data_IF_597030192433
#
_entry.id   IF_597030192433
#
_cell.length_a   1.000
_cell.length_b   1.000
_cell.length_c   1.000
_cell.angle_alpha   90.00
_cell.angle_beta   90.00
_cell.angle_gamma   90.00
#
_symmetry.space_group_name_H-M   'P 1'
#
loop_
_entity.id
_entity.type
_entity.pdbx_description
1 polymer ?
#
# COMPACT_ATOMS: atom_id res chain seq x y z
N UNK A 1 -17.44 -0.66 24.57
CA UNK A 1 -18.27 0.32 25.60
C UNK A 1 -17.43 0.93 26.28
N UNK A 2 -17.30 2.42 25.31
CA UNK A 2 -16.76 3.51 25.59
C UNK A 2 -17.37 4.80 26.48
N UNK A 3 -17.03 5.23 27.62
CA UNK A 3 -17.58 6.36 28.42
C UNK A 3 -16.78 7.15 27.59
N UNK A 4 -18.09 8.06 27.04
CA UNK A 4 -17.52 10.03 26.64
C UNK A 4 -18.05 10.07 27.77
N UNK A 5 -16.72 10.90 28.31
CA UNK A 5 -16.62 12.13 29.42
C UNK A 5 -16.88 13.43 28.76
N UNK A 6 -17.77 13.94 29.41
CA UNK A 6 -18.70 15.46 29.06
C UNK A 6 -17.86 16.33 29.87
N UNK A 7 -16.92 16.76 30.10
CA UNK A 7 -16.84 18.28 30.95
C UNK A 7 -17.53 19.20 30.88
N UNK A 8 -18.45 19.75 31.38
CA UNK A 8 -19.06 20.73 31.51
C UNK A 8 -18.26 22.16 32.33
N UNK A 9 -17.86 22.73 31.96
CA UNK A 9 -16.92 23.99 32.42
C UNK A 9 -18.11 24.98 32.94
N UNK A 10 -19.06 24.81 34.36
CA UNK A 10 -19.83 26.09 34.79
C UNK A 10 -18.75 26.90 34.81
N UNK A 11 -19.09 28.36 33.97
CA UNK A 11 -19.15 29.49 34.68
C UNK A 11 -19.97 30.33 35.23
N UNK A 12 -19.24 30.20 36.76
CA UNK A 12 -20.60 30.69 37.82
C UNK A 12 -20.02 32.16 37.68
N UNK A 13 -21.00 33.18 37.46
CA UNK A 13 -21.04 35.11 37.32
C UNK A 13 -21.65 35.00 38.73
N UNK A 14 -20.84 35.31 39.92
CA UNK A 14 -20.80 36.10 40.76
C UNK A 14 -21.58 37.67 40.84
N UNK A 15 -22.84 38.15 40.78
CA UNK A 15 -23.70 39.38 40.71
C UNK A 15 -23.70 39.65 42.63
N UNK A 16 -22.66 40.47 42.16
CA UNK A 16 -22.32 41.11 43.67
C UNK A 16 -23.60 42.39 43.94
N UNK A 17 -24.81 42.25 44.67
CA UNK A 17 -25.79 43.34 44.54
C UNK A 17 -25.24 44.11 46.33
N UNK A 18 -24.51 44.45 46.31
CA UNK A 18 -24.71 45.73 47.26
C UNK A 18 -25.33 47.30 46.96
N UNK A 19 -26.56 46.80 47.89
CA UNK A 19 -27.29 48.30 47.83
C UNK A 19 -26.24 49.33 48.78
N UNK A 20 -26.76 50.80 47.69
CA UNK A 20 -26.16 52.11 48.91
C UNK A 20 -26.53 53.39 47.60
N UNK A 21 -27.67 53.75 47.62
CA UNK A 21 -27.45 54.99 47.17
C UNK A 21 -27.01 55.79 47.40
N UNK A 22 -27.53 57.00 46.05
CA UNK A 22 -26.66 57.99 45.80
C UNK A 22 -26.82 58.21 44.56
N UNK A 23 -27.50 59.69 44.01
CA UNK A 23 -27.57 59.59 42.06
C UNK A 23 -26.07 60.24 42.21
N UNK A 24 -25.71 59.40 41.20
CA UNK A 24 -24.96 59.56 39.81
C UNK A 24 -25.13 58.85 38.54
N UNK A 25 -24.81 59.47 37.76
CA UNK A 25 -25.47 59.21 36.30
C UNK A 25 -24.38 58.01 36.37
N UNK A 26 -24.52 56.77 36.07
CA UNK A 26 -23.52 55.57 35.93
C UNK A 26 -23.18 55.56 34.30
N UNK A 27 -22.63 56.26 33.87
CA UNK A 27 -22.13 55.87 32.86
C UNK A 27 -21.21 54.92 32.41
N UNK A 28 -22.04 54.04 32.71
CA UNK A 28 -21.39 52.31 32.75
C UNK A 28 -20.08 52.67 31.58
N UNK A 29 -18.89 51.87 31.64
CA UNK A 29 -17.36 52.16 31.20
C UNK A 29 -17.79 52.49 29.83
N UNK A 30 -17.34 53.55 29.28
CA UNK A 30 -17.85 53.90 27.62
C UNK A 30 -16.88 53.16 27.03
N UNK A 31 -17.24 53.35 25.77
CA UNK A 31 -16.24 52.15 24.84
C UNK A 31 -14.43 52.65 24.83
N UNK A 32 -14.13 51.57 25.66
CA UNK A 32 -12.71 51.73 26.00
C UNK A 32 -11.91 52.48 24.31
N UNK A 33 -11.34 53.55 24.88
CA UNK A 33 -10.23 54.40 23.80
C UNK A 33 -8.95 53.51 23.45
N UNK A 34 -8.35 52.61 24.32
CA UNK A 34 -7.69 51.45 24.15
C UNK A 34 -7.56 51.33 22.55
N UNK A 35 -6.14 51.24 22.16
CA UNK A 35 -5.78 50.37 21.05
C UNK A 35 -6.20 49.14 21.05
N UNK A 36 -6.36 47.92 20.04
CA UNK A 36 -6.56 46.75 19.86
C UNK A 36 -4.91 46.38 20.50
N UNK A 37 -5.27 44.70 21.26
CA UNK A 37 -3.75 43.60 21.71
C UNK A 37 -4.42 43.03 20.97
N UNK A 38 -3.26 42.25 20.25
CA UNK A 38 -3.53 41.05 18.84
C UNK A 38 -3.08 40.14 20.11
N UNK A 39 -4.29 38.48 20.06
CA UNK A 39 -3.49 37.51 21.03
C UNK A 39 -4.62 36.26 20.72
N UNK A 40 -3.64 35.28 20.44
CA UNK A 40 -4.32 34.21 19.99
C UNK A 40 -3.56 32.78 20.42
N UNK A 41 -4.38 31.76 20.86
CA UNK A 41 -4.01 30.61 20.99
C UNK A 41 -4.54 29.46 19.96
N UNK A 42 -3.96 28.01 19.68
CA UNK A 42 -4.59 27.54 18.69
C UNK A 42 -4.41 25.96 19.48
N UNK A 43 -4.75 25.02 18.77
CA UNK A 43 -4.59 23.47 19.18
C UNK A 43 -5.46 22.83 17.88
N UNK A 44 -4.63 20.81 17.67
CA UNK A 44 -3.39 20.94 17.81
C UNK A 44 -2.04 22.03 17.41
N UNK A 45 -1.04 22.06 18.02
CA UNK A 45 0.11 22.77 17.33
C UNK A 45 1.07 21.59 16.26
N UNK A 46 1.03 20.01 16.26
CA UNK A 46 1.65 19.73 15.71
C UNK A 46 0.94 18.52 15.06
N UNK A 47 0.98 17.88 14.30
CA UNK A 47 0.87 16.62 13.95
C UNK A 47 1.11 15.99 12.31
N UNK A 48 0.57 14.81 12.06
CA UNK A 48 0.37 14.30 10.61
C UNK A 48 -0.02 15.67 9.60
N UNK A 49 0.21 15.32 8.22
CA UNK A 49 -0.64 15.73 7.23
C UNK A 49 -1.85 15.05 7.26
N UNK A 50 -3.08 15.54 6.85
CA UNK A 50 -3.20 17.04 6.76
C UNK A 50 -3.87 16.87 8.32
N UNK A 51 -2.98 18.54 8.86
CA UNK A 51 -3.57 18.59 9.86
C UNK A 51 -4.96 19.90 10.24
N UNK A 52 -5.96 19.55 10.71
CA UNK A 52 -7.07 20.57 11.16
C UNK A 52 -6.57 21.16 12.64
N UNK A 53 -6.47 22.40 12.53
CA UNK A 53 -6.16 23.39 13.89
C UNK A 53 -6.91 24.31 13.83
N UNK A 54 -7.62 24.22 15.08
CA UNK A 54 -8.48 25.27 15.37
C UNK A 54 -7.59 26.46 16.28
N UNK A 55 -8.01 27.91 15.83
CA UNK A 55 -7.37 28.93 16.05
C UNK A 55 -8.39 29.59 16.63
N UNK A 56 -7.68 30.30 17.66
CA UNK A 56 -9.43 31.36 18.76
C UNK A 56 -8.05 32.34 19.28
N UNK A 57 -9.33 34.05 18.72
CA UNK A 57 -8.28 34.72 18.79
C UNK A 57 -8.59 35.25 20.43
N UNK A 58 -7.81 35.58 21.27
CA UNK A 58 -7.94 36.26 22.74
C UNK A 58 -7.78 37.31 22.67
N UNK A 59 -7.80 38.47 21.08
CA UNK A 59 -7.45 39.86 21.21
C UNK A 59 -8.63 40.53 21.88
N UNK A 60 -7.84 41.80 22.66
CA UNK A 60 -8.98 43.04 23.35
C UNK A 60 -9.11 44.29 22.42
N UNK A 61 -9.90 45.23 22.64
CA UNK A 61 -10.03 46.10 21.79
C UNK A 61 -10.52 46.22 20.62
N UNK A 62 -10.47 44.84 19.69
CA UNK A 62 -10.80 44.10 18.27
C UNK A 62 -12.21 44.09 17.97
N UNK A 63 -11.99 44.42 16.80
CA UNK A 63 -13.94 44.27 16.18
C UNK A 63 -13.59 43.36 14.79
N UNK A 64 -11.97 43.03 14.18
CA UNK A 64 -12.12 42.12 12.88
C UNK A 64 -10.57 41.72 13.74
N UNK A 65 -10.69 40.55 12.85
CA UNK A 65 -9.87 39.34 13.36
C UNK A 65 -9.38 38.71 12.17
N UNK A 66 -8.27 39.15 11.39
CA UNK A 66 -7.84 38.68 10.14
C UNK A 66 -6.67 37.75 10.12
N UNK A 67 -6.85 36.45 9.49
CA UNK A 67 -5.59 35.76 9.80
C UNK A 67 -4.60 35.62 8.45
N UNK A 68 -3.45 35.05 8.97
CA UNK A 68 -2.57 34.54 7.82
C UNK A 68 -1.98 33.31 8.39
N UNK A 69 -2.53 31.93 7.74
CA UNK A 69 -1.87 30.88 8.32
C UNK A 69 -0.74 30.34 7.70
N UNK A 70 -0.32 30.41 7.09
CA UNK A 70 1.12 30.39 6.65
C UNK A 70 2.68 30.96 6.14
N UNK A 71 1.81 32.60 6.55
CA UNK A 71 2.95 33.66 6.76
C UNK A 71 3.42 34.04 4.88
N UNK A 72 2.11 33.90 4.28
CA UNK A 72 3.01 34.93 2.88
C UNK A 72 2.45 35.93 2.72
N UNK A 73 1.58 37.16 3.63
CA UNK A 73 1.42 38.25 3.92
C UNK A 73 -0.63 37.99 3.16
N UNK A 74 -0.97 36.96 3.16
CA UNK A 74 -2.40 37.13 2.25
C UNK A 74 -3.44 36.27 3.37
N UNK A 75 -4.86 37.15 3.37
CA UNK A 75 -5.50 36.79 4.41
C UNK A 75 -6.11 35.43 3.64
N UNK A 76 -6.14 34.54 4.63
CA UNK A 76 -6.78 33.36 4.60
C UNK A 76 -7.83 32.79 5.54
N UNK A 77 -8.30 33.50 6.29
CA UNK A 77 -9.75 33.64 7.04
C UNK A 77 -9.91 34.69 7.87
N UNK A 78 -11.06 35.40 8.50
CA UNK A 78 -11.29 36.08 9.48
C UNK A 78 -12.46 35.46 10.34
N UNK A 79 -12.31 35.94 11.88
CA UNK A 79 -12.74 35.50 12.65
C UNK A 79 -12.44 34.99 13.94
N UNK A 80 -13.40 35.18 15.17
CA UNK A 80 -12.76 35.18 16.38
C UNK A 80 -12.47 33.42 16.75
N UNK A 81 -13.33 32.40 16.05
CA UNK A 81 -13.13 31.03 16.06
C UNK A 81 -13.01 30.76 14.84
N UNK A 82 -11.80 29.83 14.13
CA UNK A 82 -11.54 29.86 13.16
C UNK A 82 -10.47 28.52 12.99
N UNK A 83 -11.13 27.34 12.14
CA UNK A 83 -10.80 26.47 11.79
C UNK A 83 -9.45 26.05 10.17
N UNK A 84 -8.44 25.90 10.47
CA UNK A 84 -7.66 25.89 9.43
C UNK A 84 -6.97 24.44 9.03
N UNK A 85 -7.03 23.58 7.80
CA UNK A 85 -6.10 22.58 7.58
C UNK A 85 -5.19 22.64 6.83
N UNK A 86 -3.91 22.11 7.56
CA UNK A 86 -2.93 22.11 6.80
C UNK A 86 -2.74 20.89 5.80
N UNK A 87 -2.49 21.10 4.91
CA UNK A 87 -2.44 19.76 3.64
C UNK A 87 -1.29 19.28 3.81
N UNK A 88 -0.06 20.08 3.84
CA UNK A 88 1.24 19.90 3.16
C UNK A 88 2.13 19.43 4.78
N UNK A 89 2.91 18.76 4.64
CA UNK A 89 4.10 19.05 5.50
C UNK A 89 5.17 20.17 5.86
N UNK A 90 5.34 20.80 6.47
CA UNK A 90 5.63 22.15 6.91
C UNK A 90 6.23 22.16 8.40
N UNK A 91 6.55 23.38 8.00
CA UNK A 91 6.37 24.90 9.64
C UNK A 91 5.89 25.79 8.95
N UNK A 92 4.47 26.32 9.72
CA UNK A 92 3.96 27.51 9.55
C UNK A 92 4.31 28.56 10.59
N UNK A 93 4.25 29.53 9.93
CA UNK A 93 4.37 30.86 10.92
C UNK A 93 2.39 31.56 10.76
N UNK A 94 2.45 31.93 11.94
CA UNK A 94 0.79 32.22 11.45
C UNK A 94 0.82 33.91 12.57
N UNK A 95 -0.16 34.96 11.62
CA UNK A 95 -0.30 35.79 11.77
C UNK A 95 -1.61 36.21 12.04
N UNK A 96 -1.66 37.40 13.42
CA UNK A 96 -3.39 37.87 13.61
C UNK A 96 -2.98 38.96 13.43
N UNK A 97 -3.90 39.45 12.55
CA UNK A 97 -4.32 41.13 12.68
C UNK A 97 -5.52 41.48 13.30
N UNK A 98 -5.49 42.12 14.89
CA UNK A 98 -6.70 42.44 15.48
C UNK A 98 -6.61 44.09 15.26
N UNK A 99 -8.00 44.36 14.29
CA UNK A 99 -8.47 45.43 14.23
C UNK A 99 -9.74 46.38 15.15
N UNK A 100 -9.62 47.40 15.55
CA UNK A 100 -10.73 48.19 16.13
C UNK A 100 -10.77 49.65 15.97
N UNK A 101 -11.75 50.06 16.47
CA UNK A 101 -11.86 52.11 16.37
C UNK A 101 -10.56 52.87 16.41
N UNK A 102 -9.85 52.38 17.36
CA UNK A 102 -8.57 52.96 17.93
C UNK A 102 -7.23 52.06 17.22
N UNK A 103 -7.31 51.53 15.55
CA UNK A 103 -6.03 50.97 15.38
C UNK A 103 -6.05 49.58 14.94
N UNK A 104 -4.63 49.04 14.93
CA UNK A 104 -4.63 47.94 14.35
C UNK A 104 -3.25 47.50 14.93
N UNK A 105 -3.32 46.32 15.76
CA UNK A 105 -2.22 45.12 16.22
C UNK A 105 -2.45 44.18 15.86
N UNK A 106 -0.89 43.75 15.33
CA UNK A 106 -0.27 42.49 14.55
C UNK A 106 0.15 41.77 15.56
N UNK A 107 0.12 40.06 15.71
CA UNK A 107 0.42 38.95 16.22
C UNK A 107 1.36 38.20 15.50
N UNK A 108 2.12 38.02 15.31
CA UNK A 108 3.12 36.87 13.96
C UNK A 108 4.49 35.67 15.31
N UNK A 109 3.43 34.37 15.28
CA UNK A 109 4.17 34.02 15.37
C UNK A 109 4.98 32.72 14.53
N UNK A 110 6.25 33.13 14.93
CA UNK A 110 7.05 31.82 13.47
C UNK A 110 7.02 30.91 14.02
N UNK A 111 6.91 29.74 13.27
CA UNK A 111 7.20 28.13 13.52
C UNK A 111 6.10 27.86 14.25
N UNK A 112 5.00 28.28 14.19
CA UNK A 112 3.81 28.47 15.47
C UNK A 112 3.54 26.60 15.21
N UNK A 113 3.14 26.32 13.75
CA UNK A 113 2.38 24.85 13.56
C UNK A 113 3.47 24.12 12.79
N UNK A 114 3.67 22.72 13.31
CA UNK A 114 4.88 21.76 12.91
C UNK A 114 3.80 20.60 12.29
N UNK A 115 3.68 20.17 11.01
CA UNK A 115 2.96 19.35 10.46
C UNK A 115 4.14 18.66 9.65
N UNK A 116 3.95 17.14 10.15
CA UNK A 116 4.79 16.47 9.40
C UNK A 116 3.91 15.65 8.68
N UNK A 117 5.09 15.06 7.48
CA UNK A 117 4.37 14.19 6.48
C UNK A 117 3.75 12.79 6.81
N UNK A 118 2.59 12.40 6.71
CA UNK A 118 2.08 11.57 6.63
C UNK A 118 2.84 10.30 6.43
N UNK A 119 2.51 9.08 7.78
CA UNK A 119 3.09 8.02 6.97
C UNK A 119 2.46 7.28 5.86
N UNK A 120 3.33 6.06 5.30
CA UNK A 120 3.26 5.30 4.11
C UNK A 120 2.21 4.32 4.43
N UNK A 121 1.40 3.85 3.92
CA UNK A 121 0.85 2.73 4.26
C UNK A 121 1.06 1.63 2.77
N UNK A 122 1.51 -0.07 3.37
CA UNK A 122 1.82 -0.80 2.72
C UNK A 122 0.66 -1.58 2.60
N UNK A 123 0.05 -1.99 1.14
CA UNK A 123 -0.79 -2.81 0.56
C UNK A 123 0.01 -3.65 -0.69
N UNK A 124 -0.69 -4.84 -0.39
CA UNK A 124 -0.38 -5.61 -1.88
C UNK A 124 -1.07 -6.53 -2.25
N UNK A 125 -1.30 -7.12 -3.39
CA UNK A 125 -2.09 -8.41 -3.91
C UNK A 125 -1.03 -9.25 -4.66
N UNK A 126 -1.32 -10.56 -4.59
CA UNK A 126 -0.96 -11.58 -5.40
C UNK A 126 -1.87 -12.52 -5.92
N UNK A 127 -1.35 -12.97 -7.03
CA UNK A 127 -2.02 -14.02 -7.83
C UNK A 127 -1.10 -14.69 -8.82
N UNK A 128 -1.75 -16.35 -8.77
CA UNK A 128 -2.54 -16.69 -8.12
C UNK A 128 -2.11 -17.06 -6.66
N UNK A 129 -2.55 -17.24 -5.50
CA UNK A 129 -1.70 -17.30 -4.21
C UNK A 129 -1.83 -18.80 -3.73
N UNK A 130 -2.52 -20.33 -4.64
CA UNK A 130 -2.11 -21.10 -4.45
C UNK A 130 -1.56 -22.10 -5.98
N UNK A 131 -0.95 -22.91 -5.85
CA UNK A 131 -0.97 -23.81 -7.11
C UNK A 131 0.12 -25.17 -6.97
N UNK A 132 1.16 -25.77 -7.54
CA UNK A 132 1.74 -26.58 -7.66
C UNK A 132 2.87 -26.00 -7.70
N UNK A 133 4.41 -26.35 -7.31
CA UNK A 133 5.32 -26.43 -7.62
C UNK A 133 5.89 -25.90 -8.96
N UNK A 134 7.11 -24.79 -8.71
CA UNK A 134 6.62 -23.89 -10.07
C UNK A 134 5.52 -22.54 -10.20
N UNK A 135 5.17 -22.75 -9.11
CA UNK A 135 3.83 -21.63 -8.82
C UNK A 135 4.56 -20.14 -9.03
N UNK A 136 4.26 -19.61 -10.88
CA UNK A 136 4.54 -18.30 -10.70
C UNK A 136 3.94 -17.40 -10.41
N UNK A 137 3.70 -16.46 -9.52
CA UNK A 137 3.21 -15.57 -8.51
C UNK A 137 3.32 -13.90 -9.44
N UNK A 138 2.37 -13.26 -9.36
CA UNK A 138 2.37 -11.78 -9.69
C UNK A 138 2.13 -11.22 -9.04
N UNK A 139 2.69 -10.02 -8.34
CA UNK A 139 2.17 -9.19 -7.33
C UNK A 139 2.06 -7.87 -7.99
N UNK A 140 1.21 -7.17 -7.17
CA UNK A 140 1.07 -5.81 -7.15
C UNK A 140 1.00 -5.11 -5.65
N UNK A 141 1.87 -3.96 -6.00
CA UNK A 141 2.06 -3.40 -4.97
C UNK A 141 1.11 -2.04 -5.10
N UNK A 142 -0.01 -2.06 -4.15
CA UNK A 142 -1.04 -0.45 -3.63
C UNK A 142 -0.41 0.48 -2.95
N UNK A 143 0.27 -0.06 -2.20
CA UNK A 143 0.44 1.08 -1.28
C UNK A 143 0.74 2.89 -1.22
N UNK A 144 0.59 3.29 -0.27
CA UNK A 144 0.33 4.79 -0.69
C UNK A 144 1.32 5.44 0.11
N UNK A 145 1.24 6.78 -0.04
CA UNK A 145 3.05 7.69 0.42
C UNK A 145 4.15 6.81 0.47
N UNK A 146 4.57 6.20 -0.44
CA UNK A 146 5.93 5.70 -0.48
C UNK A 146 6.69 6.26 -1.92
N UNK A 147 8.15 6.11 -0.91
CA UNK A 147 9.32 6.34 -2.30
C UNK A 147 10.28 5.20 -2.70
N UNK A 148 10.06 3.76 -1.68
CA UNK A 148 10.62 2.70 -1.88
C UNK A 148 10.03 1.61 -1.66
N UNK A 149 10.28 0.06 -2.56
CA UNK A 149 9.91 -0.69 -1.79
C UNK A 149 10.28 -1.85 -1.18
N UNK A 150 10.53 -2.84 -0.65
CA UNK A 150 11.24 -4.56 -0.50
C UNK A 150 9.93 -5.01 -0.34
N UNK A 151 10.05 -6.25 -1.36
CA UNK A 151 9.56 -7.17 -0.77
C UNK A 151 10.40 -8.60 0.02
N UNK A 152 10.04 -8.98 0.21
CA UNK A 152 10.37 -10.37 1.13
C UNK A 152 9.00 -11.65 0.64
N UNK A 153 9.71 -12.91 0.00
CA UNK A 153 8.57 -13.35 -0.50
C UNK A 153 8.72 -15.13 0.45
N UNK A 154 9.12 -14.83 1.48
CA UNK A 154 9.10 -15.67 2.55
C UNK A 154 9.54 -17.19 1.85
N UNK A 155 10.56 -17.42 1.16
CA UNK A 155 11.24 -18.80 0.67
C UNK A 155 12.34 -18.40 0.84
N UNK A 156 12.96 -17.01 1.12
CA UNK A 156 14.44 -16.40 1.38
C UNK A 156 14.75 -15.64 0.09
N UNK A 157 14.00 -15.26 -0.81
CA UNK A 157 14.05 -14.23 -1.64
C UNK A 157 13.51 -13.51 -1.68
N UNK A 158 13.88 -12.21 -2.30
CA UNK A 158 13.25 -10.51 -2.22
C UNK A 158 14.02 -9.63 -3.38
N UNK A 159 12.51 -8.91 -3.61
CA UNK A 159 12.35 -7.60 -4.65
C UNK A 159 12.52 -6.37 -4.05
N UNK A 160 13.03 -5.44 -5.02
CA UNK A 160 12.62 -4.41 -4.97
C UNK A 160 12.36 -3.19 -6.20
N UNK A 161 11.38 -4.17 -7.34
CA UNK A 161 10.77 -4.06 -8.16
C UNK A 161 8.88 -3.78 -7.61
N UNK A 162 8.57 -2.73 -8.15
CA UNK A 162 7.22 -1.91 -7.19
C UNK A 162 6.02 -3.11 -7.88
N UNK A 163 6.24 -3.53 -8.65
CA UNK A 163 5.35 -5.22 -9.24
C UNK A 163 5.93 -6.40 -9.78
N UNK A 164 6.63 -6.77 -8.85
CA UNK A 164 7.52 -8.09 -9.14
C UNK A 164 6.75 -9.31 -9.32
N UNK A 165 7.38 -10.61 -10.23
CA UNK A 165 6.94 -11.58 -10.83
C UNK A 165 7.98 -12.41 -9.91
N UNK A 166 7.68 -13.56 -8.92
CA UNK A 166 8.25 -14.35 -8.02
C UNK A 166 7.70 -15.73 -8.46
N UNK A 167 8.64 -16.88 -8.47
CA UNK A 167 8.44 -18.26 -8.89
C UNK A 167 8.98 -19.33 -7.67
N UNK A 168 8.20 -20.11 -6.86
CA UNK A 168 7.98 -20.78 -5.96
C UNK A 168 8.75 -21.85 -6.04
N UNK A 169 9.59 -22.49 -5.97
CA UNK A 169 10.05 -23.30 -6.80
C UNK A 169 10.20 -24.83 -5.65
N UNK A 170 9.71 -24.27 -4.43
CA UNK A 170 9.62 -25.58 -3.37
C UNK A 170 8.29 -25.59 -2.82
N UNK A 171 7.61 -26.66 -2.32
CA UNK A 171 6.19 -26.97 -1.90
C UNK A 171 6.23 -25.96 -0.63
N UNK A 172 5.41 -25.44 0.21
CA UNK A 172 5.31 -24.99 1.42
C UNK A 172 4.18 -23.86 1.46
N UNK A 173 3.69 -23.39 2.77
CA UNK A 173 3.35 -21.46 2.98
C UNK A 173 4.08 -20.97 3.27
N UNK A 174 4.03 -19.96 2.27
CA UNK A 174 4.43 -18.76 2.93
C UNK A 174 4.16 -17.33 3.19
N UNK A 175 5.04 -16.90 3.81
CA UNK A 175 4.26 -15.49 4.78
C UNK A 175 5.05 -14.27 3.48
N UNK A 176 4.48 -13.33 3.01
CA UNK A 176 4.90 -12.23 2.01
C UNK A 176 4.99 -10.95 2.58
N UNK A 177 5.47 -10.86 2.81
CA UNK A 177 5.70 -8.92 3.42
C UNK A 177 6.48 -8.23 2.55
N UNK A 178 5.51 -7.40 2.35
CA UNK A 178 5.93 -5.72 2.11
C UNK A 178 6.32 -4.84 2.36
N UNK A 179 7.57 -4.01 3.02
CA UNK A 179 7.91 -2.86 3.64
C UNK A 179 8.09 -1.84 2.51
N UNK A 180 7.34 -0.86 2.84
CA UNK A 180 7.53 0.48 2.03
C UNK A 180 8.12 1.49 3.17
N UNK A 181 9.02 2.61 2.49
CA UNK A 181 9.20 3.81 3.17
C UNK A 181 8.83 5.14 2.34
N UNK A 182 8.11 6.42 2.52
CA UNK A 182 8.11 7.35 2.41
C UNK A 182 8.83 8.32 3.38
N UNK A 183 8.39 9.45 3.20
CA UNK A 183 8.71 10.90 4.15
C UNK A 183 8.32 10.68 5.26
N UNK A 184 7.58 10.23 5.66
CA UNK A 184 6.77 10.18 6.82
C UNK A 184 6.76 9.05 7.74
N UNK A 185 7.94 8.19 7.33
CA UNK A 185 8.53 6.80 7.95
C UNK A 185 8.44 5.86 7.05
N UNK A 186 8.42 5.02 7.82
CA UNK A 186 8.25 3.11 6.72
C UNK A 186 6.69 2.51 7.41
N UNK A 187 6.25 1.64 6.76
CA UNK A 187 5.12 0.27 7.11
C UNK A 187 5.04 -0.80 6.58
N UNK A 188 5.02 -1.81 6.92
CA UNK A 188 5.37 -3.16 6.80
C UNK A 188 4.34 -3.54 6.73
N UNK A 189 3.49 -4.32 5.90
CA UNK A 189 2.96 -5.45 6.26
C UNK A 189 2.79 -6.99 5.77
N UNK A 190 2.59 -7.79 6.86
CA UNK A 190 2.66 -9.16 6.34
C UNK A 190 1.53 -9.82 6.25
N UNK A 191 1.66 -10.94 5.13
CA UNK A 191 0.20 -11.64 5.11
C UNK A 191 0.77 -13.31 5.10
N UNK A 192 0.56 -13.71 6.27
CA UNK A 192 0.99 -15.22 7.09
C UNK A 192 0.19 -15.94 5.92
N UNK A 193 1.44 -17.16 5.61
CA UNK A 193 0.69 -18.53 4.92
C UNK A 193 -0.27 -17.80 3.20
N UNK A 194 0.12 -16.29 2.98
CA UNK A 194 -0.46 -16.15 2.12
C UNK A 194 -0.53 -17.06 0.62
N UNK A 195 1.28 -17.20 0.22
CA UNK A 195 1.09 -18.04 -0.82
C UNK A 195 1.13 -19.62 -0.60
N UNK A 196 0.21 -20.61 -0.85
CA UNK A 196 0.55 -22.02 -0.73
C UNK A 196 0.75 -23.11 -1.81
N UNK A 197 1.77 -23.41 -1.80
CA UNK A 197 2.70 -24.48 -2.56
C UNK A 197 2.34 -25.84 -2.63
N UNK A 198 1.76 -26.81 -3.20
CA UNK A 198 1.61 -28.18 -3.38
C UNK A 198 2.65 -28.29 -3.76
N UNK A 199 3.26 -29.76 -3.81
CA UNK A 199 3.55 -30.90 -4.19
C UNK A 199 3.00 -31.44 -5.41
N UNK A 200 3.82 -31.65 -6.02
CA UNK A 200 3.49 -32.42 -7.09
C UNK A 200 3.22 -33.89 -6.56
N UNK A 201 1.76 -34.46 -6.94
CA UNK A 201 1.76 -35.84 -6.55
C UNK A 201 2.13 -36.81 -7.11
N UNK A 202 3.13 -37.92 -6.63
CA UNK A 202 3.46 -38.67 -7.52
C UNK A 202 2.73 -39.81 -7.39
N UNK A 203 2.37 -40.64 -8.65
CA UNK A 203 2.76 -40.60 -10.06
C UNK A 203 2.49 -39.39 -10.61
N UNK A 204 3.32 -38.60 -11.58
CA UNK A 204 2.95 -37.42 -12.19
C UNK A 204 3.90 -37.34 -13.68
N UNK A 205 2.87 -36.85 -14.50
CA UNK A 205 3.28 -35.84 -15.80
C UNK A 205 3.47 -34.91 -15.58
N UNK A 206 4.69 -34.09 -16.01
CA UNK A 206 4.95 -32.55 -16.00
C UNK A 206 5.49 -32.02 -17.19
N UNK A 207 5.33 -30.78 -18.04
CA UNK A 207 5.94 -30.60 -18.51
C UNK A 207 6.83 -29.58 -18.06
N UNK A 208 7.97 -29.82 -18.84
CA UNK A 208 9.06 -28.05 -18.49
C UNK A 208 9.60 -28.02 -19.59
N UNK A 209 10.01 -26.41 -19.69
CA UNK A 209 9.21 -25.61 -18.66
C UNK A 209 7.76 -25.55 -18.55
N UNK A 210 7.39 -25.14 -17.10
CA UNK A 210 5.80 -25.07 -16.84
C UNK A 210 5.01 -23.92 -17.78
N UNK A 211 5.86 -23.08 -18.02
CA UNK A 211 5.59 -21.49 -18.86
C UNK A 211 6.38 -21.27 -19.58
N UNK A 212 6.31 -20.28 -20.83
CA UNK A 212 7.10 -20.28 -21.84
C UNK A 212 6.55 -18.91 -22.38
N UNK A 213 7.34 -17.80 -22.20
CA UNK A 213 6.88 -16.78 -23.20
C UNK A 213 7.86 -16.69 -23.91
N UNK A 214 7.25 -16.47 -25.81
CA UNK A 214 7.92 -16.18 -26.71
C UNK A 214 7.36 -14.85 -27.46
N UNK A 215 8.14 -15.35 -28.59
CA UNK A 215 7.89 -14.46 -30.43
C UNK A 215 7.00 -15.38 -30.46
N UNK A 216 6.19 -14.81 -31.70
CA UNK A 216 5.98 -15.64 -32.82
C UNK A 216 6.82 -16.26 -33.78
N UNK A 217 6.69 -17.65 -34.33
CA UNK A 217 7.54 -18.39 -35.31
C UNK A 217 8.91 -18.74 -34.31
N UNK A 218 8.78 -18.66 -32.88
CA UNK A 218 10.01 -19.56 -32.23
C UNK A 218 9.57 -21.19 -32.40
N UNK A 219 10.65 -21.96 -32.45
CA UNK A 219 10.60 -23.36 -31.54
C UNK A 219 10.95 -23.24 -30.32
N UNK A 220 10.19 -24.14 -29.43
CA UNK A 220 10.10 -24.11 -27.84
C UNK A 220 10.44 -25.62 -27.56
N UNK A 221 11.30 -25.42 -27.45
CA UNK A 221 11.78 -27.26 -26.62
C UNK A 221 10.64 -27.70 -25.44
N UNK A 222 10.06 -28.57 -24.96
CA UNK A 222 9.17 -28.88 -23.65
C UNK A 222 9.55 -29.87 -23.59
N UNK A 223 10.06 -30.21 -22.49
CA UNK A 223 9.96 -31.59 -21.42
C UNK A 223 9.13 -32.32 -21.35
N UNK A 224 8.85 -33.46 -21.05
CA UNK A 224 7.81 -34.43 -20.74
C UNK A 224 8.60 -35.27 -19.64
N UNK A 225 8.41 -34.71 -17.93
CA UNK A 225 9.23 -35.36 -17.35
C UNK A 225 7.94 -36.23 -16.12
N UNK A 226 7.87 -37.85 -16.27
CA UNK A 226 7.24 -38.44 -15.57
C UNK A 226 7.85 -38.37 -14.04
N UNK A 227 6.92 -38.57 -12.91
CA UNK A 227 7.64 -38.21 -11.73
C UNK A 227 7.19 -39.13 -10.96
N UNK A 228 8.19 -39.75 -9.90
CA UNK A 228 7.64 -40.72 -8.93
C UNK A 228 7.22 -42.82 -9.54
N UNK A 229 7.92 -42.79 -10.55
CA UNK A 229 8.05 -43.94 -11.30
C UNK A 229 9.03 -44.22 -11.55
N UNK A 230 9.35 -45.66 -11.08
CA UNK A 230 10.34 -46.38 -11.48
C UNK A 230 9.77 -47.94 -12.24
N UNK A 231 10.91 -48.40 -12.98
CA UNK A 231 10.71 -49.57 -13.96
C UNK A 231 9.76 -49.59 -14.99
N UNK A 232 9.35 -48.64 -15.08
CA UNK A 232 8.43 -48.25 -16.10
C UNK A 232 8.73 -48.59 -18.04
N UNK A 233 7.78 -50.14 -18.23
CA UNK A 233 8.33 -50.44 -19.40
C UNK A 233 7.61 -49.98 -20.69
N UNK A 234 6.53 -49.12 -20.38
CA UNK A 234 6.00 -48.50 -21.58
C UNK A 234 4.87 -47.51 -21.23
N UNK A 235 4.80 -46.17 -22.20
CA UNK A 235 4.13 -45.08 -21.36
C UNK A 235 3.09 -44.92 -23.20
N UNK A 236 1.95 -43.95 -22.66
CA UNK A 236 0.86 -43.37 -24.13
C UNK A 236 1.07 -42.15 -23.47
N UNK A 237 1.08 -40.98 -24.03
CA UNK A 237 1.17 -39.54 -23.90
C UNK A 237 0.19 -38.98 -24.83
N UNK A 238 -0.69 -38.53 -24.73
CA UNK A 238 -1.39 -37.68 -25.66
C UNK A 238 -1.90 -36.24 -25.42
N UNK A 239 -1.02 -35.39 -25.90
CA UNK A 239 -0.81 -33.35 -26.42
C UNK A 239 -1.76 -33.23 -27.10
N UNK A 240 -2.69 -32.06 -26.42
CA UNK A 240 -3.97 -31.48 -27.01
C UNK A 240 -3.45 -30.20 -27.08
N UNK A 241 -2.99 -29.33 -28.66
CA UNK A 241 -2.74 -28.23 -28.38
C UNK A 241 -3.50 -27.63 -29.63
N UNK A 242 -3.69 -26.27 -29.23
CA UNK A 242 -4.43 -25.16 -30.68
C UNK A 242 -3.61 -25.07 -31.28
N UNK A 243 -3.78 -25.62 -32.79
CA UNK A 243 -3.11 -25.58 -33.79
C UNK A 243 -3.36 -24.52 -34.80
N UNK A 244 -4.28 -23.10 -34.16
CA UNK A 244 -4.18 -21.97 -34.52
C UNK A 244 -2.77 -21.16 -34.28
N UNK A 245 -2.33 -21.58 -32.83
CA UNK A 245 -0.96 -20.96 -32.24
C UNK A 245 -0.24 -21.16 -32.14
N UNK A 246 -0.02 -22.80 -32.45
CA UNK A 246 1.57 -23.73 -32.26
C UNK A 246 1.32 -24.60 -33.13
N UNK A 247 2.63 -25.31 -34.16
CA UNK A 247 2.11 -26.31 -34.58
C UNK A 247 3.17 -27.50 -33.75
N UNK A 248 3.72 -28.71 -34.22
CA UNK A 248 4.40 -29.50 -33.70
C UNK A 248 5.15 -29.45 -34.83
N UNK A 249 6.55 -29.43 -34.34
CA UNK A 249 7.92 -29.97 -35.14
C UNK A 249 8.33 -31.36 -35.12
N UNK A 250 9.00 -31.58 -33.35
CA UNK A 250 9.32 -33.29 -33.55
C UNK A 250 9.22 -33.44 -32.20
N UNK A 251 9.55 -34.43 -31.85
CA UNK A 251 9.80 -35.49 -30.56
C UNK A 251 11.06 -36.13 -30.34
N UNK A 252 11.66 -36.34 -29.26
CA UNK A 252 12.94 -36.89 -29.08
C UNK A 252 13.06 -38.18 -27.62
N UNK A 253 13.19 -39.11 -27.71
CA UNK A 253 13.34 -39.84 -26.34
C UNK A 253 14.46 -38.92 -25.61
N UNK A 254 14.20 -38.86 -24.48
CA UNK A 254 14.62 -38.40 -23.16
C UNK A 254 15.15 -39.56 -22.35
N UNK A 255 16.56 -39.23 -21.61
CA UNK A 255 17.07 -40.00 -20.92
C UNK A 255 16.85 -41.31 -20.40
N UNK A 256 15.21 -41.11 -19.43
CA UNK A 256 14.96 -41.94 -18.64
C UNK A 256 14.31 -42.74 -19.86
N UNK A 257 13.93 -42.97 -20.78
CA UNK A 257 13.36 -43.80 -21.74
C UNK A 257 14.81 -44.64 -22.55
N UNK A 258 15.78 -44.39 -21.82
CA UNK A 258 16.57 -44.95 -23.09
C UNK A 258 17.71 -46.09 -22.27
N UNK A 259 17.37 -46.28 -20.96
CA UNK A 259 17.78 -47.52 -19.97
C UNK A 259 19.37 -48.06 -20.62
N UNK A 260 19.38 -49.42 -20.79
CA UNK A 260 20.11 -50.51 -21.25
C UNK A 260 20.02 -50.76 -23.17
N UNK A 261 18.62 -50.06 -23.22
CA UNK A 261 18.44 -50.62 -24.73
C UNK A 261 17.46 -49.05 -25.26
N UNK A 262 17.85 -48.76 -26.34
CA UNK A 262 17.19 -47.76 -27.32
C UNK A 262 15.49 -47.84 -27.26
N UNK A 263 14.79 -47.11 -26.62
CA UNK A 263 13.68 -47.33 -26.44
C UNK A 263 12.75 -46.91 -28.00
N UNK A 264 11.73 -47.74 -28.50
CA UNK A 264 10.90 -47.89 -29.12
C UNK A 264 10.21 -46.05 -29.30
N UNK A 265 10.47 -45.86 -29.84
CA UNK A 265 9.93 -44.22 -29.83
C UNK A 265 8.71 -44.51 -31.15
N UNK A 266 7.20 -44.36 -30.88
CA UNK A 266 6.32 -44.16 -31.80
C UNK A 266 6.06 -43.30 -31.90
N UNK A 267 5.86 -41.85 -32.75
CA UNK A 267 4.57 -40.41 -32.49
C UNK A 267 3.82 -40.71 -33.71
N UNK A 268 3.03 -40.41 -33.66
CA UNK A 268 1.70 -40.22 -34.71
C UNK A 268 1.41 -38.36 -34.40
N UNK A 269 1.26 -37.67 -35.21
CA UNK A 269 0.47 -36.38 -34.90
C UNK A 269 -0.57 -36.71 -35.70
N UNK A 270 -1.80 -35.59 -35.51
CA UNK A 270 -3.30 -35.53 -36.08
C UNK A 270 -3.16 -34.14 -36.49
N UNK A 271 -2.65 -33.72 -37.33
CA UNK A 271 -3.14 -31.78 -37.22
C UNK A 271 -4.70 -31.45 -37.27
N UNK A 272 -5.10 -32.43 -37.93
CA UNK A 272 -6.76 -32.02 -37.63
C UNK A 272 -7.51 -32.41 -36.61
N UNK A 273 -6.98 -33.32 -35.65
CA UNK A 273 -7.30 -33.60 -34.29
C UNK A 273 -6.42 -32.53 -33.19
N UNK A 274 -6.23 -31.49 -33.53
CA UNK A 274 -5.31 -30.76 -32.51
C UNK A 274 -4.48 -31.81 -31.53
N UNK A 275 -3.90 -32.98 -31.65
CA UNK A 275 -2.84 -33.46 -30.76
C UNK A 275 -2.01 -34.21 -31.32
N UNK A 276 -0.80 -34.63 -30.81
CA UNK A 276 0.15 -35.85 -30.75
C UNK A 276 0.07 -37.29 -29.97
N UNK A 277 0.79 -37.99 -30.49
CA UNK A 277 0.45 -39.20 -29.54
C UNK A 277 1.41 -39.83 -29.97
N UNK A 278 2.52 -39.99 -28.48
CA UNK A 278 3.35 -40.90 -28.31
C UNK A 278 3.25 -41.63 -27.29
N UNK A 279 3.69 -42.78 -28.24
CA UNK A 279 4.11 -44.35 -28.11
C UNK A 279 5.55 -44.50 -27.55
N UNK A 280 5.89 -45.19 -26.41
CA UNK A 280 7.03 -45.52 -25.97
C UNK A 280 7.44 -46.70 -25.02
N UNK A 281 7.82 -47.77 -25.67
CA UNK A 281 8.21 -48.83 -24.70
C UNK A 281 10.24 -48.98 -24.73
N UNK A 282 10.68 -49.51 -23.24
CA UNK A 282 11.65 -49.89 -23.52
C UNK A 282 11.59 -51.81 -23.65
N UNK A 283 12.21 -51.74 -24.51
CA UNK A 283 12.90 -53.31 -24.67
C UNK A 283 13.71 -53.50 -23.43
N UNK A 284 13.19 -53.96 -22.38
CA UNK A 284 14.20 -54.72 -21.43
C UNK A 284 14.34 -56.36 -22.18
N UNK A 285 15.70 -56.54 -22.13
CA UNK A 285 16.49 -57.70 -22.73
C UNK A 285 16.43 -59.03 -21.57
N UNK A 286 14.98 -58.61 -20.77
CA UNK A 286 14.93 -59.90 -19.36
C UNK A 286 13.33 -60.33 -19.91
N UNK A 287 13.50 -61.56 -20.84
CA UNK A 287 12.49 -62.67 -20.58
C UNK A 287 13.03 -63.92 -19.83
#
# INVERSE_FOLDING_TARGET
MFKKSLSLFLILFLINCGGGGGGGEDSGPGPSNDPPVASFSASPLSGAAPLAVNFTSTSTNATTHDWDFNGDGILDASGVLVQYTYAEAGTYTVTLTATGPNGTDVLTRNNYVTVSASPPAALFTGEPTSGKKDLRVEFSNSSLRYNSSVWDFGDGNTSTEDNPVHTYTTAGNFDVTLSVVGEGGSDTNVLSGYITVDDIQTPAIVFDPKYIETTSGSSIPIDIKVLGVSGMAAAQVVIFYDNSLMTYDSVTAGDFLKGDSDPLLVVTSNPGANRVIIYTSSLSSDL
#
